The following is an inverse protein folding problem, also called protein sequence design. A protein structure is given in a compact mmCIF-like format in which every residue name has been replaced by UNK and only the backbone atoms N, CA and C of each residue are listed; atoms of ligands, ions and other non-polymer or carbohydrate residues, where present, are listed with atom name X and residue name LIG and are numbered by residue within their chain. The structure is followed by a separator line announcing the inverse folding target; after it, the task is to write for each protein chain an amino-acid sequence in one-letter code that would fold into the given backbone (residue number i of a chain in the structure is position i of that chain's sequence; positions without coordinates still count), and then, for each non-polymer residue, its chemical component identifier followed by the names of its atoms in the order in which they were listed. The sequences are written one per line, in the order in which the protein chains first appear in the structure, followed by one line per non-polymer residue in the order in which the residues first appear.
data_IF_170762280779
#
_entry.id   IF_170762280779
#
_cell.length_a   1.000
_cell.length_b   1.000
_cell.length_c   1.000
_cell.angle_alpha   90.00
_cell.angle_beta   90.00
_cell.angle_gamma   90.00
#
_symmetry.space_group_name_H-M   'P 1'
#
loop_
_entity.id
_entity.type
_entity.pdbx_description
1 polymer ?
#
# COMPACT_ATOMS: atom_id res chain seq x y z
N UNK A 1 -1.12 -4.74 6.08
CA UNK A 1 0.28 -4.67 6.13
C UNK A 1 0.46 -4.24 4.85
N UNK A 2 0.20 -4.17 3.69
CA UNK A 2 -0.02 -3.65 2.39
C UNK A 2 0.08 -2.11 2.59
N UNK A 3 -1.53 -1.53 3.05
CA UNK A 3 -2.13 -0.77 3.69
C UNK A 3 -1.08 0.23 4.49
N UNK A 4 -0.36 -0.30 5.34
CA UNK A 4 0.30 0.46 7.24
C UNK A 4 1.42 0.89 6.22
N UNK A 5 2.51 0.03 5.73
CA UNK A 5 3.31 0.39 4.59
C UNK A 5 3.36 1.78 3.84
N UNK A 6 2.51 1.35 2.44
CA UNK A 6 2.27 2.60 2.20
C UNK A 6 2.05 3.74 2.58
N UNK A 7 0.70 3.95 3.69
CA UNK A 7 -0.14 5.03 3.81
C UNK A 7 1.71 5.65 5.00
N UNK A 8 2.34 4.84 5.69
CA UNK A 8 3.80 5.34 6.03
C UNK A 8 5.09 5.95 5.52
N UNK A 9 4.81 5.59 3.94
CA UNK A 9 6.09 5.32 3.18
C UNK A 9 5.64 6.87 2.29
N UNK A 10 4.21 6.99 2.00
CA UNK A 10 3.63 7.91 1.24
C UNK A 10 3.70 9.26 2.25
N UNK A 11 2.98 9.51 3.54
CA UNK A 11 3.63 10.62 4.50
C UNK A 11 4.57 11.16 4.76
N UNK A 12 5.65 9.82 4.33
CA UNK A 12 7.49 10.53 4.58
C UNK A 12 7.84 11.00 3.13
N UNK A 13 7.48 10.33 2.32
CA UNK A 13 7.57 11.11 0.60
C UNK A 13 6.77 12.30 0.48
N UNK A 14 5.99 12.71 1.35
CA UNK A 14 5.26 13.53 0.61
C UNK A 14 5.86 15.00 0.36
N UNK A 15 7.19 15.26 1.08
CA UNK A 15 7.05 16.77 0.40
C UNK A 15 7.97 17.02 -0.53
N UNK A 16 8.00 15.61 -1.31
CA UNK A 16 9.05 15.80 -2.60
C UNK A 16 7.62 15.04 -3.64
N UNK A 17 6.54 15.36 -3.72
CA UNK A 17 5.84 15.28 -4.67
C UNK A 17 5.10 16.43 -5.31
N UNK A 18 5.34 16.30 -6.63
CA UNK A 18 4.55 17.35 -7.19
C UNK A 18 3.27 17.48 -7.40
N UNK A 19 2.13 18.18 -7.26
CA UNK A 19 0.69 18.05 -7.53
C UNK A 19 0.28 17.46 -8.77
N UNK A 20 1.43 17.78 -10.20
CA UNK A 20 0.78 17.60 -11.11
C UNK A 20 0.86 15.76 -11.74
N UNK A 21 1.64 15.07 -10.98
CA UNK A 21 1.73 13.53 -11.09
C UNK A 21 1.97 12.97 -10.07
N UNK A 22 1.07 13.23 -9.07
CA UNK A 22 0.62 12.50 -7.93
C UNK A 22 0.28 11.24 -7.82
N UNK A 23 -1.07 10.75 -8.76
CA UNK A 23 -1.35 9.75 -8.79
C UNK A 23 -0.27 8.61 -9.44
N UNK A 24 0.26 8.48 -10.55
CA UNK A 24 1.25 7.81 -10.84
C UNK A 24 2.62 7.39 -9.99
N UNK A 25 2.94 8.54 -9.19
CA UNK A 25 3.94 8.74 -8.22
C UNK A 25 3.33 7.30 -6.78
N UNK A 26 2.21 7.52 -6.64
CA UNK A 26 1.63 6.82 -5.51
C UNK A 26 0.87 5.18 -5.93
N UNK A 27 1.18 5.11 -7.14
CA UNK A 27 0.94 3.60 -7.75
C UNK A 27 2.39 3.37 -8.32
N UNK A 28 3.00 3.82 -8.07
CA UNK A 28 4.47 3.14 -7.94
C UNK A 28 5.17 3.30 -6.70
N UNK A 29 4.85 3.98 -5.62
CA UNK A 29 5.04 3.54 -4.50
C UNK A 29 4.35 2.05 -3.90
N UNK A 30 2.99 1.82 -4.21
CA UNK A 30 2.49 0.80 -3.95
C UNK A 30 3.14 -0.01 -4.62
N UNK A 31 3.61 -0.37 -5.58
CA UNK A 31 3.88 -1.39 -6.81
C UNK A 31 5.19 -1.55 -6.09
N UNK A 32 6.14 -0.87 -5.82
CA UNK A 32 7.03 -1.50 -4.79
C UNK A 32 7.24 -2.06 -4.02
N UNK A 33 6.23 -1.36 -2.96
CA UNK A 33 6.21 -2.45 -1.60
C UNK A 33 5.33 -3.58 -1.91
N UNK A 34 4.74 -3.78 -2.81
CA UNK A 34 3.96 -4.82 -2.97
C UNK A 34 5.42 -5.97 -3.77
N UNK A 35 5.68 -5.25 -4.77
CA UNK A 35 7.36 -6.30 -5.17
C UNK A 35 8.05 -7.21 -4.16
N UNK A 36 8.27 -6.28 -2.68
CA UNK A 36 8.59 -6.51 -1.91
C UNK A 36 7.93 -7.88 -1.17
N UNK A 37 6.99 -7.26 -0.80
CA UNK A 37 5.93 -8.55 -0.36
C UNK A 37 5.87 -9.70 -1.25
N UNK A 38 5.99 -9.72 -2.49
CA UNK A 38 5.83 -10.81 -3.12
C UNK A 38 6.79 -11.58 -3.19
N UNK A 39 8.19 -10.99 -3.18
CA UNK A 39 9.42 -11.73 -3.13
C UNK A 39 9.36 -12.13 -1.78
N UNK A 40 8.96 -11.89 -0.08
CA UNK A 40 8.36 -12.50 0.88
C UNK A 40 7.74 -13.40 0.50
N UNK A 41 7.01 -13.28 0.14
CA UNK A 41 5.70 -14.73 0.43
C UNK A 41 6.40 -15.91 -0.85
N UNK A 42 7.38 -15.68 -1.64
CA UNK A 42 7.78 -16.43 -2.42
C UNK A 42 9.05 -16.94 -1.58
N UNK A 43 9.59 -16.59 -0.52
CA UNK A 43 11.12 -16.82 0.11
C UNK A 43 10.28 -18.11 1.50
N UNK A 44 9.15 -17.46 1.96
CA UNK A 44 8.39 -17.86 3.19
C UNK A 44 7.04 -19.09 3.04
N UNK A 45 6.57 -19.19 1.68
CA UNK A 45 5.46 -19.92 1.49
C UNK A 45 5.17 -19.92 0.02
N UNK A 46 5.83 -21.05 -0.86
CA UNK A 46 5.86 -20.97 -2.37
C UNK A 46 4.22 -21.68 -2.29
N UNK A 47 3.43 -22.26 -1.66
CA UNK A 47 2.63 -23.29 -1.84
C UNK A 47 1.30 -22.21 -2.12
N UNK A 48 1.50 -21.40 -1.38
CA UNK A 48 0.60 -19.57 -0.96
C UNK A 48 0.26 -19.08 -2.19
N UNK A 49 1.93 -18.63 -3.09
CA UNK A 49 2.44 -18.14 -3.94
C UNK A 49 1.56 -18.30 -5.33
N UNK A 50 1.27 -20.00 -5.30
CA UNK A 50 1.03 -20.28 -6.75
C UNK A 50 -0.64 -19.95 -6.55
N UNK A 51 -1.20 -19.45 -5.79
CA UNK A 51 -2.62 -19.43 -5.52
C UNK A 51 -2.92 -18.14 -5.54
N UNK A 52 -2.22 -17.03 -5.00
CA UNK A 52 -2.09 -15.90 -4.74
C UNK A 52 -1.32 -14.65 -5.70
N UNK A 53 -0.87 -15.30 -6.55
CA UNK A 53 -0.31 -14.14 -8.32
C UNK A 53 -0.51 -13.92 -8.55
N UNK A 54 -2.04 -14.37 -8.88
CA UNK A 54 -2.56 -13.45 -9.47
C UNK A 54 -3.28 -12.30 -8.71
N UNK A 55 -3.94 -11.87 -7.65
CA UNK A 55 -4.27 -11.49 -6.79
C UNK A 55 -3.32 -9.96 -6.14
N UNK A 56 -1.82 -10.44 -6.11
CA UNK A 56 -0.51 -9.62 -6.02
C UNK A 56 -0.74 -8.28 -6.77
N UNK A 57 -1.49 -8.62 -8.17
CA UNK A 57 -1.54 -7.49 -9.26
C UNK A 57 -2.68 -6.53 -9.00
N UNK A 58 -4.24 -7.19 -8.36
CA UNK A 58 -5.00 -6.83 -7.87
C UNK A 58 -5.30 -5.85 -7.15
N UNK A 59 -3.99 -5.78 -5.94
CA UNK A 59 -3.92 -4.84 -4.95
C UNK A 59 -3.46 -3.67 -5.12
N UNK A 60 -2.32 -3.87 -6.10
CA UNK A 60 -1.42 -2.57 -6.42
C UNK A 60 -2.53 -1.85 -7.00
N UNK A 61 -3.54 -2.47 -8.04
CA UNK A 61 -4.12 -1.17 -8.57
C UNK A 61 -5.85 -1.06 -7.62
N UNK A 62 -5.61 -1.73 -6.70
CA UNK A 62 -7.37 -1.39 -5.71
C UNK A 62 -7.25 -0.06 -5.40
N UNK A 63 -8.45 0.17 -5.68
CA UNK A 63 -9.04 1.40 -5.99
C UNK A 63 -9.50 2.45 -4.29
N UNK A 64 -9.52 1.14 -3.26
CA UNK A 64 -9.50 1.86 -1.76
C UNK A 64 -8.18 1.81 -1.63
N UNK A 65 -6.92 1.47 -2.32
CA UNK A 65 -5.04 1.74 -1.39
C UNK A 65 -5.16 2.96 -1.77
N UNK A 66 -5.29 3.35 -3.39
CA UNK A 66 -5.34 4.87 -4.28
C UNK A 66 -6.01 5.71 -3.68
N UNK A 67 -7.16 5.58 -3.04
CA UNK A 67 -8.14 6.45 -2.75
C UNK A 67 -7.76 6.63 -1.23
N UNK A 68 -7.33 6.28 -0.42
CA UNK A 68 -6.84 6.53 1.06
C UNK A 68 -5.59 7.30 1.10
N UNK A 69 -4.66 6.40 0.15
CA UNK A 69 -3.46 7.32 -0.34
C UNK A 69 -3.47 8.64 -0.85
N UNK A 70 -4.61 9.00 -1.66
CA UNK A 70 -5.09 10.62 -1.54
C UNK A 70 -5.58 11.20 -0.40
N UNK A 71 -6.36 10.72 0.25
CA UNK A 71 -7.43 11.24 0.77
C UNK A 71 -6.83 11.64 2.10
N UNK A 72 -5.79 10.82 2.94
CA UNK A 72 -5.27 9.98 3.97
C UNK A 72 -3.98 10.66 4.33
N UNK A 73 -3.23 10.08 3.56
CA UNK A 73 -1.32 10.27 3.41
C UNK A 73 -0.70 11.47 3.36
N UNK A 74 -1.65 12.03 1.95
CA UNK A 74 -1.41 13.40 1.59
C UNK A 74 -2.00 14.22 2.12
N UNK A 75 -2.64 14.31 3.48
CA UNK A 75 -3.20 15.05 3.98
C UNK A 75 -2.29 15.01 5.55
N UNK A 76 -2.52 14.06 6.42
CA UNK A 76 -1.93 13.68 7.30
C UNK A 76 -1.20 13.84 7.88
N UNK A 77 0.18 13.48 9.24
CA UNK A 77 1.06 13.34 9.13
C UNK A 77 1.61 12.03 10.02
N UNK A 78 2.89 11.25 9.77
CA UNK A 78 2.68 10.03 9.38
C UNK A 78 2.34 8.77 10.55
N UNK A 79 2.15 9.52 11.83
CA UNK A 79 1.39 8.35 12.73
C UNK A 79 -0.24 8.24 12.92
N UNK A 80 -0.25 9.48 12.09
CA UNK A 80 -2.25 9.10 11.85
C UNK A 80 -2.49 8.46 10.73
N UNK A 81 -1.41 8.48 9.56
CA UNK A 81 -2.08 7.57 8.41
C UNK A 81 -1.43 6.21 8.63
N UNK A 82 -0.59 5.74 9.68
CA UNK A 82 0.07 4.51 9.96
C UNK A 82 -1.69 3.76 11.08
N UNK A 83 -1.70 4.85 11.81
CA UNK A 83 -2.96 3.92 12.64
C UNK A 83 -4.23 3.80 11.84
N UNK A 84 -4.60 4.50 10.27
CA UNK A 84 -5.71 4.45 9.81
C UNK A 84 -5.07 3.12 8.64
N UNK A 85 -4.05 3.14 7.80
CA UNK A 85 -3.62 1.72 7.57
C UNK A 85 -4.16 0.88 8.37
N UNK A 86 -3.62 0.64 9.52
CA UNK A 86 -3.59 -0.35 10.44
C UNK A 86 -5.42 -0.95 11.15
N UNK A 87 -5.99 -0.16 11.20
CA UNK A 87 -7.78 0.02 11.35
C UNK A 87 -8.50 -0.73 9.98
N UNK A 88 -7.86 0.02 9.03
CA UNK A 88 -8.31 -0.63 7.77
C UNK A 88 -7.78 -2.35 7.67
N UNK A 89 -6.48 -2.03 8.04
CA UNK A 89 -6.33 -3.62 7.40
C UNK A 89 -6.26 -4.71 8.69
N UNK A 90 -6.88 -4.31 9.44
CA UNK A 90 -7.65 -5.14 10.87
C UNK A 90 -9.05 -4.85 9.98
N UNK A 91 -9.90 -4.18 9.74
CA UNK A 91 -10.84 -4.39 9.27
C UNK A 91 -11.28 -5.46 7.59
N UNK A 92 -10.47 -5.34 7.13
CA UNK A 92 -10.26 -6.17 5.48
C UNK A 92 -9.64 -7.39 6.34
N UNK A 93 -9.11 -7.78 7.31
CA UNK A 93 -8.69 -9.21 7.72
C UNK A 93 -10.10 -9.75 8.57
N UNK A 94 -10.83 -8.73 9.22
CA UNK A 94 -11.97 -9.52 10.32
C UNK A 94 -13.24 -9.34 9.66
N UNK A 95 -13.07 -9.12 8.14
CA UNK A 95 -14.26 -9.13 7.06
C UNK A 95 -14.33 -10.29 6.35
#
# INVERSE_FOLDING_TARGET
LVLTLTNLTISSLRRWTPAEIRIPIYVMIIASVVSVVQMLINAYAFGLYQSLGIFIPLIVTNCIVVGRAEAFAAKKGPALSALDGFSIGMGATCA
#
